data_IF_663396846946
#
_entry.id   IF_663396846946
#
_cell.length_a   1.000
_cell.length_b   1.000
_cell.length_c   1.000
_cell.angle_alpha   90.00
_cell.angle_beta   90.00
_cell.angle_gamma   90.00
#
_symmetry.space_group_name_H-M   'P 1'
#
loop_
_entity.id
_entity.type
_entity.pdbx_description
1 polymer ?
#
# COMPACT_ATOMS: atom_id res chain seq x y z
N UNK A 1 3.00 4.79 31.46
CA UNK A 1 3.05 6.37 30.88
C UNK A 1 2.15 6.49 29.90
N UNK A 2 0.63 6.42 29.69
CA UNK A 2 0.12 6.41 28.75
C UNK A 2 -0.28 7.89 28.24
N UNK A 3 -0.02 8.34 27.21
CA UNK A 3 -0.77 9.76 26.57
C UNK A 3 -2.24 10.11 27.52
N UNK A 4 -2.21 11.58 28.05
CA UNK A 4 -3.35 12.19 28.36
C UNK A 4 -4.34 12.57 27.77
N UNK A 5 -4.51 11.83 26.68
CA UNK A 5 -6.00 11.62 26.38
C UNK A 5 -6.60 10.33 26.45
N UNK A 6 -7.48 10.18 27.76
CA UNK A 6 -7.85 9.12 28.35
C UNK A 6 -9.01 8.76 27.48
N UNK A 7 -9.40 7.57 26.99
CA UNK A 7 -10.53 7.25 26.11
C UNK A 7 -11.93 7.90 26.36
N UNK A 8 -12.26 8.51 27.72
CA UNK A 8 -13.61 8.65 28.43
C UNK A 8 -13.62 10.77 27.25
N UNK A 9 -12.05 11.25 27.41
CA UNK A 9 -11.81 12.86 26.61
C UNK A 9 -12.26 12.27 24.73
N UNK A 10 -11.89 11.46 24.20
CA UNK A 10 -11.90 10.42 22.93
C UNK A 10 -13.74 10.67 22.26
N UNK A 11 -14.43 10.24 23.38
CA UNK A 11 -15.71 9.97 23.57
C UNK A 11 -16.34 11.19 23.62
N UNK A 12 -15.74 12.42 24.26
CA UNK A 12 -16.49 13.65 24.90
C UNK A 12 -16.17 14.34 23.16
N UNK A 13 -15.70 14.10 22.91
CA UNK A 13 -15.23 14.91 21.76
C UNK A 13 -15.89 14.36 20.16
N UNK A 14 -16.16 13.18 20.29
CA UNK A 14 -17.07 12.41 19.93
C UNK A 14 -18.77 13.07 19.83
N UNK A 15 -18.75 13.33 21.08
CA UNK A 15 -20.08 13.78 21.56
C UNK A 15 -20.26 15.32 21.06
N UNK A 16 -19.12 16.12 21.28
CA UNK A 16 -18.95 17.30 21.04
C UNK A 16 -19.28 17.39 19.56
N UNK A 17 -18.43 16.78 18.35
CA UNK A 17 -18.67 16.22 17.32
C UNK A 17 -19.97 16.27 16.38
N UNK A 18 -20.52 15.88 17.25
CA UNK A 18 -22.17 15.11 16.82
C UNK A 18 -22.96 16.27 17.42
N UNK A 19 -23.19 17.13 18.23
CA UNK A 19 -23.90 18.01 18.74
C UNK A 19 -23.32 19.40 18.14
N UNK A 20 -22.69 19.39 17.76
CA UNK A 20 -22.17 20.65 17.05
C UNK A 20 -21.94 20.88 15.41
N UNK A 21 -22.29 19.93 14.80
CA UNK A 21 -22.03 19.04 13.72
C UNK A 21 -21.41 19.23 13.04
N UNK A 22 -19.89 19.08 13.77
CA UNK A 22 -18.63 19.30 13.09
C UNK A 22 -17.84 18.01 12.38
N UNK A 23 -17.38 18.04 11.50
CA UNK A 23 -16.16 17.61 10.81
C UNK A 23 -14.78 17.14 11.72
N UNK A 24 -15.12 16.07 12.29
CA UNK A 24 -13.30 15.45 12.45
C UNK A 24 -11.98 14.89 12.20
N UNK A 25 -11.58 15.52 11.68
CA UNK A 25 -10.28 15.37 10.74
C UNK A 25 -9.69 14.67 11.75
N UNK A 26 -8.97 12.88 11.47
CA UNK A 26 -8.06 12.28 12.45
C UNK A 26 -7.01 12.71 11.32
N UNK A 27 -5.83 12.98 12.03
CA UNK A 27 -4.29 13.20 11.46
C UNK A 27 -3.96 11.28 11.67
N UNK A 28 -3.86 10.46 10.64
CA UNK A 28 -3.04 9.77 10.66
C UNK A 28 -1.34 9.60 10.92
N UNK A 29 -0.82 9.19 11.61
CA UNK A 29 0.55 9.16 12.24
C UNK A 29 1.04 8.37 10.62
N UNK A 30 2.19 8.85 10.77
CA UNK A 30 3.35 8.41 9.54
C UNK A 30 3.80 6.80 9.68
N UNK A 31 3.37 5.97 9.27
CA UNK A 31 4.09 4.38 9.23
C UNK A 31 5.20 4.38 8.84
N UNK A 32 5.85 3.88 10.56
CA UNK A 32 7.48 4.04 10.58
C UNK A 32 8.01 2.62 9.56
N UNK A 33 8.91 2.97 8.90
CA UNK A 33 9.26 2.46 7.76
C UNK A 33 9.07 2.27 6.37
N UNK A 34 7.66 3.09 6.61
CA UNK A 34 6.74 2.88 5.00
C UNK A 34 7.74 3.80 3.93
N UNK A 35 8.38 4.92 4.32
CA UNK A 35 9.63 5.39 3.01
C UNK A 35 10.35 4.55 3.05
N UNK A 36 10.76 4.06 3.85
CA UNK A 36 12.40 3.06 3.53
C UNK A 36 11.55 1.78 2.95
N UNK A 37 10.76 0.99 3.20
CA UNK A 37 10.10 -0.15 2.07
C UNK A 37 9.97 0.64 1.18
N UNK A 38 8.72 1.42 0.92
CA UNK A 38 8.35 2.19 -0.13
C UNK A 38 9.53 2.24 -1.15
N UNK A 39 10.62 3.27 -0.56
CA UNK A 39 11.54 3.78 -1.21
C UNK A 39 12.70 2.83 -2.29
N UNK A 40 12.28 1.65 -0.96
CA UNK A 40 13.85 0.31 -1.64
C UNK A 40 12.83 -0.05 -2.57
N UNK A 41 11.64 -0.33 -2.66
CA UNK A 41 11.24 -1.02 -3.81
C UNK A 41 11.49 -0.13 -5.21
N UNK A 42 11.12 1.18 -4.95
CA UNK A 42 10.87 1.98 -6.01
C UNK A 42 12.27 2.10 -6.76
N UNK A 43 13.49 2.14 -5.70
CA UNK A 43 15.00 1.75 -6.01
C UNK A 43 15.39 0.61 -6.88
N UNK A 44 15.00 0.07 -6.72
CA UNK A 44 15.15 -2.01 -6.67
C UNK A 44 14.51 -1.86 -8.38
N UNK A 45 13.25 -1.13 -8.84
CA UNK A 45 12.42 -0.73 -10.16
C UNK A 45 13.34 -0.14 -10.85
N UNK A 46 13.75 1.14 -10.44
CA UNK A 46 14.60 2.62 -11.33
C UNK A 46 16.15 1.42 -11.70
N UNK A 47 16.21 0.45 -10.78
CA UNK A 47 18.20 0.26 -10.92
C UNK A 47 17.86 -1.15 -12.29
N UNK A 48 16.66 -1.59 -12.07
CA UNK A 48 16.35 -2.65 -13.11
C UNK A 48 15.77 -2.36 -14.55
N UNK A 49 15.38 -1.21 -14.36
CA UNK A 49 14.82 -0.46 -15.64
C UNK A 49 15.87 0.43 -16.36
N UNK A 50 17.14 1.05 -15.53
CA UNK A 50 18.11 1.68 -16.20
C UNK A 50 18.91 0.70 -17.21
N UNK A 51 19.10 -0.35 -16.08
CA UNK A 51 19.91 -2.14 -16.24
C UNK A 51 19.24 -2.11 -17.78
N UNK A 52 17.95 -2.28 -18.02
CA UNK A 52 17.07 -2.70 -19.24
C UNK A 52 17.21 -1.63 -20.31
N UNK A 53 17.61 -0.26 -20.09
CA UNK A 53 17.81 0.66 -20.76
C UNK A 53 18.95 0.65 -21.28
N UNK A 54 20.47 0.56 -20.54
CA UNK A 54 21.52 0.21 -20.81
C UNK A 54 21.35 -0.42 -22.00
N UNK A 55 20.96 -1.95 -21.90
CA UNK A 55 21.05 -3.12 -22.67
C UNK A 55 19.88 -2.85 -23.70
N UNK A 56 19.26 -2.59 -23.86
CA UNK A 56 18.28 -1.75 -25.29
C UNK A 56 19.32 -0.68 -25.59
N UNK A 57 19.96 0.42 -25.31
CA UNK A 57 20.84 1.14 -25.82
C UNK A 57 21.84 0.72 -26.77
N UNK A 58 22.91 -0.64 -26.31
CA UNK A 58 23.64 -1.05 -26.73
C UNK A 58 23.75 -1.91 -27.66
N UNK A 59 22.55 -2.62 -27.68
CA UNK A 59 21.43 -3.21 -28.79
C UNK A 59 21.47 -2.74 -29.89
N UNK A 60 20.77 -1.43 -29.85
CA UNK A 60 20.43 -0.68 -30.88
C UNK A 60 22.14 -0.37 -31.67
N UNK A 61 22.95 0.36 -30.88
CA UNK A 61 24.28 0.91 -31.03
C UNK A 61 25.41 -0.31 -31.96
N UNK A 62 25.21 -1.35 -31.77
CA UNK A 62 25.28 -2.49 -32.33
C UNK A 62 25.07 -3.16 -33.21
N UNK A 63 23.58 -2.34 -33.87
CA UNK A 63 23.11 -2.63 -35.42
C UNK A 63 23.68 -1.99 -36.29
N UNK A 64 24.81 -1.66 -36.01
CA UNK A 64 25.61 -0.76 -36.97
C UNK A 64 27.26 -1.60 -37.22
N UNK A 65 27.09 -3.34 -37.08
CA UNK A 65 28.58 -3.75 -37.41
C UNK A 65 28.28 -5.34 -36.95
N UNK A 66 29.40 -5.98 -37.74
CA UNK A 66 28.82 -7.33 -38.26
C UNK A 66 29.17 -8.50 -37.30
N UNK A 67 28.67 -8.61 -36.20
CA UNK A 67 29.33 -9.67 -34.93
C UNK A 67 28.09 -9.98 -34.25
N UNK A 68 27.12 -11.35 -35.17
CA UNK A 68 26.30 -12.21 -34.85
C UNK A 68 26.64 -12.93 -33.39
N UNK A 69 27.37 -13.09 -32.85
CA UNK A 69 27.91 -13.96 -31.59
C UNK A 69 27.39 -12.79 -30.13
N UNK A 70 27.56 -11.76 -30.45
CA UNK A 70 27.48 -10.74 -29.67
C UNK A 70 25.92 -10.76 -29.57
N UNK A 71 25.06 -10.16 -30.47
CA UNK A 71 23.83 -10.59 -30.50
C UNK A 71 23.02 -11.17 -30.00
N UNK A 72 23.53 -12.78 -29.83
CA UNK A 72 22.74 -13.83 -29.24
C UNK A 72 23.08 -13.44 -27.76
N UNK A 73 24.48 -13.57 -27.61
CA UNK A 73 24.16 -12.78 -25.48
C UNK A 73 23.30 -11.87 -25.42
N UNK A 74 23.23 -10.65 -26.07
CA UNK A 74 22.77 -9.69 -25.65
C UNK A 74 21.10 -9.71 -25.70
N UNK A 75 20.27 -10.34 -26.98
CA UNK A 75 19.31 -10.91 -26.80
C UNK A 75 19.16 -11.83 -25.71
N UNK A 76 20.10 -12.85 -24.82
CA UNK A 76 19.72 -13.38 -23.98
C UNK A 76 19.89 -12.27 -22.59
N UNK A 77 20.62 -11.84 -22.44
CA UNK A 77 20.58 -10.53 -21.41
C UNK A 77 19.39 -9.99 -21.35
N UNK A 78 18.78 -9.62 -22.60
CA UNK A 78 17.65 -8.79 -22.64
C UNK A 78 16.58 -9.34 -22.20
N UNK A 79 16.08 -10.62 -22.21
CA UNK A 79 15.20 -11.50 -21.99
C UNK A 79 15.19 -11.52 -20.74
N UNK A 80 16.25 -12.05 -20.11
CA UNK A 80 16.58 -12.25 -18.14
C UNK A 80 16.09 -10.97 -17.74
N UNK A 81 16.85 -9.55 -18.38
CA UNK A 81 16.41 -8.62 -17.39
C UNK A 81 15.45 -8.11 -17.47
N UNK A 82 14.48 -8.34 -18.56
CA UNK A 82 12.81 -8.15 -18.55
C UNK A 82 12.14 -9.11 -17.88
N UNK A 83 12.49 -10.76 -17.85
CA UNK A 83 12.33 -11.39 -17.00
C UNK A 83 11.77 -11.22 -15.12
N UNK A 84 13.19 -10.51 -15.08
CA UNK A 84 13.47 -10.01 -13.62
C UNK A 84 12.95 -8.76 -13.25
N UNK A 85 12.44 -7.59 -14.50
CA UNK A 85 11.93 -6.38 -14.41
C UNK A 85 10.64 -7.05 -14.07
N UNK A 86 9.69 -7.94 -14.88
CA UNK A 86 8.39 -8.82 -14.67
C UNK A 86 8.00 -9.21 -13.24
N UNK A 87 9.01 -10.44 -12.90
CA UNK A 87 8.81 -11.55 -11.79
C UNK A 87 9.08 -10.90 -10.37
N UNK A 88 10.30 -9.63 -10.64
CA UNK A 88 10.87 -9.14 -9.35
C UNK A 88 9.64 -8.53 -8.64
N UNK A 89 9.10 -7.79 -8.67
CA UNK A 89 7.79 -7.21 -8.24
C UNK A 89 7.38 -8.10 -7.69
N UNK A 90 7.22 -8.84 -8.55
CA UNK A 90 5.60 -9.80 -8.09
C UNK A 90 6.52 -10.86 -7.05
N UNK A 91 7.45 -11.30 -7.06
CA UNK A 91 8.16 -12.19 -6.02
C UNK A 91 8.61 -11.13 -4.76
N UNK A 92 8.52 -9.99 -4.72
CA UNK A 92 8.70 -8.92 -3.31
C UNK A 92 7.45 -9.17 -2.49
N UNK A 93 6.35 -8.94 -3.89
CA UNK A 93 4.91 -9.13 -3.10
C UNK A 93 4.60 -10.35 -2.55
N UNK A 94 4.86 -11.43 -3.33
CA UNK A 94 4.14 -12.83 -2.83
C UNK A 94 4.91 -12.93 -1.54
N UNK A 95 6.32 -12.60 -1.27
CA UNK A 95 6.94 -12.52 0.16
C UNK A 95 6.55 -11.75 0.93
N UNK A 96 6.33 -10.38 0.65
CA UNK A 96 5.85 -9.15 1.94
C UNK A 96 4.59 -9.09 2.19
N UNK A 97 3.73 -9.57 1.53
CA UNK A 97 2.51 -8.98 1.44
C UNK A 97 0.77 -10.03 1.68
N UNK A 98 1.21 -11.00 2.08
CA UNK A 98 0.28 -11.75 2.78
C UNK A 98 0.00 -12.78 4.05
N UNK A 99 -0.89 -13.01 4.84
CA UNK A 99 -0.63 -14.60 5.42
C UNK A 99 -1.81 -15.01 4.70
N UNK A 100 -2.58 -14.57 3.88
CA UNK A 100 -3.66 -15.28 2.75
C UNK A 100 -3.35 -15.90 1.58
N UNK A 101 -3.22 -16.89 1.57
CA UNK A 101 -2.96 -17.75 0.59
C UNK A 101 -3.68 -17.36 -1.26
N UNK A 102 -5.12 -16.97 -1.29
CA UNK A 102 -5.59 -16.17 -2.05
C UNK A 102 -5.60 -15.40 -3.21
N UNK A 103 -4.78 -14.02 -2.33
CA UNK A 103 -4.31 -13.09 -2.86
C UNK A 103 -2.62 -13.08 -3.79
N UNK A 104 -2.15 -14.01 -3.02
CA UNK A 104 -0.95 -14.63 -3.55
C UNK A 104 -1.24 -14.97 -4.55
N UNK A 105 -1.81 -16.53 -4.64
CA UNK A 105 -2.41 -16.72 -6.12
C UNK A 105 -3.18 -16.24 -7.16
N UNK A 106 -4.05 -14.77 -6.68
CA UNK A 106 -4.62 -13.95 -7.60
C UNK A 106 -2.99 -13.16 -8.04
N UNK A 107 -2.24 -12.28 -7.32
CA UNK A 107 -1.37 -11.60 -7.83
C UNK A 107 -0.57 -12.44 -8.87
N UNK A 108 -0.17 -13.90 -8.78
CA UNK A 108 0.85 -14.07 -9.35
C UNK A 108 0.39 -14.39 -10.83
N UNK A 109 -1.26 -14.62 -10.45
CA UNK A 109 -2.08 -14.99 -11.82
C UNK A 109 -1.82 -14.12 -13.16
N UNK A 110 -1.95 -12.57 -12.01
CA UNK A 110 -2.66 -11.42 -12.36
C UNK A 110 -0.97 -10.81 -13.24
N UNK A 111 0.10 -11.07 -12.85
CA UNK A 111 1.59 -10.85 -12.91
C UNK A 111 1.80 -11.82 -14.50
N UNK A 112 1.60 -12.87 -14.43
CA UNK A 112 2.15 -13.96 -15.58
C UNK A 112 0.63 -13.44 -16.75
N UNK A 113 -0.51 -13.25 -16.45
CA UNK A 113 -1.31 -12.97 -17.69
C UNK A 113 -0.70 -11.46 -18.38
N UNK A 114 -0.12 -10.87 -17.07
CA UNK A 114 0.49 -9.69 -17.93
C UNK A 114 1.81 -9.70 -18.91
N UNK A 115 2.19 -10.75 -18.15
CA UNK A 115 3.39 -11.12 -18.98
C UNK A 115 3.87 -11.76 -19.91
N UNK A 116 2.26 -12.42 -19.95
CA UNK A 116 1.81 -13.35 -21.22
C UNK A 116 1.57 -11.85 -22.69
N UNK A 117 0.68 -11.47 -22.25
CA UNK A 117 0.12 -9.96 -22.60
C UNK A 117 1.15 -9.24 -23.38
N UNK A 118 2.16 -8.79 -22.48
CA UNK A 118 3.19 -8.45 -22.90
C UNK A 118 4.04 -8.69 -24.13
N UNK A 119 4.31 -10.27 -23.93
CA UNK A 119 5.08 -11.31 -25.10
C UNK A 119 4.48 -11.00 -26.54
N UNK A 120 3.01 -11.31 -26.20
CA UNK A 120 2.34 -11.42 -27.57
C UNK A 120 1.97 -9.93 -28.06
N UNK A 121 2.31 -8.67 -27.34
CA UNK A 121 1.99 -7.35 -27.79
C UNK A 121 3.71 -6.85 -28.18
N UNK A 122 5.13 -7.35 -27.64
CA UNK A 122 5.77 -7.02 -28.13
C UNK A 122 6.24 -8.22 -29.81
N UNK A 123 5.65 -9.49 -29.57
CA UNK A 123 5.84 -10.28 -30.72
C UNK A 123 5.66 -9.49 -32.00
N UNK A 124 3.87 -9.17 -31.91
CA UNK A 124 3.30 -8.57 -32.59
C UNK A 124 3.78 -6.94 -33.15
N UNK A 125 4.29 -5.89 -32.47
CA UNK A 125 5.35 -4.75 -32.77
C UNK A 125 6.43 -5.15 -33.50
N UNK A 126 7.01 -6.30 -33.01
CA UNK A 126 8.82 -7.30 -33.65
C UNK A 126 7.97 -7.32 -35.71
N UNK A 127 6.91 -8.31 -35.13
CA UNK A 127 6.63 -8.60 -36.50
C UNK A 127 6.49 -7.29 -38.01
N UNK A 128 5.68 -6.61 -37.19
CA UNK A 128 4.91 -5.30 -38.04
C UNK A 128 6.25 -3.93 -38.57
N UNK A 129 7.67 -4.55 -38.12
CA UNK A 129 9.38 -3.80 -39.03
C UNK A 129 8.65 -2.47 -39.24
N UNK A 130 7.79 -1.77 -38.27
CA UNK A 130 7.47 -0.07 -38.35
C UNK A 130 9.07 0.29 -37.72
N UNK A 131 10.05 0.86 -38.97
CA UNK A 131 10.87 1.49 -38.87
C UNK A 131 11.42 2.71 -37.76
N UNK A 132 10.30 2.72 -37.33
CA UNK A 132 10.89 3.72 -35.88
C UNK A 132 10.11 3.64 -34.46
N UNK A 133 9.45 1.91 -34.63
CA UNK A 133 8.84 1.40 -33.68
C UNK A 133 9.86 0.92 -31.99
N UNK A 134 11.51 1.23 -32.21
CA UNK A 134 11.93 0.48 -31.17
C UNK A 134 12.17 1.54 -29.83
N UNK A 135 12.08 2.82 -30.06
CA UNK A 135 11.82 3.53 -28.98
C UNK A 135 10.63 3.83 -28.20
N UNK A 136 9.57 3.59 -29.26
CA UNK A 136 7.88 4.01 -28.50
C UNK A 136 7.81 2.10 -27.84
N UNK A 137 8.52 1.41 -27.83
CA UNK A 137 7.96 -0.27 -27.82
C UNK A 137 8.64 -0.17 -25.93
N UNK A 138 10.27 0.72 -26.43
CA UNK A 138 10.77 0.93 -24.79
C UNK A 138 9.93 1.52 -23.85
N UNK A 139 9.62 2.91 -24.20
CA UNK A 139 8.80 3.86 -23.68
C UNK A 139 7.22 3.36 -22.86
N UNK A 140 6.75 2.63 -24.01
CA UNK A 140 5.44 1.60 -23.33
C UNK A 140 5.76 0.56 -22.37
N UNK A 141 7.04 -0.02 -22.66
CA UNK A 141 7.66 -1.49 -21.56
C UNK A 141 8.05 -0.62 -20.11
N UNK A 142 8.98 0.20 -20.03
CA UNK A 142 9.43 1.39 -19.63
C UNK A 142 7.93 2.08 -18.56
N UNK A 143 7.04 2.94 -19.14
CA UNK A 143 5.54 3.20 -18.35
C UNK A 143 4.49 1.92 -17.88
N UNK A 144 4.81 1.13 -18.25
CA UNK A 144 4.09 0.03 -17.86
C UNK A 144 4.80 -0.49 -16.81
N UNK A 145 6.11 -0.53 -16.60
CA UNK A 145 6.70 -1.21 -15.50
C UNK A 145 6.81 -0.15 -14.68
N UNK A 146 6.75 1.24 -14.57
CA UNK A 146 6.71 2.30 -13.31
C UNK A 146 5.47 1.93 -12.98
N UNK A 147 4.11 2.05 -13.95
CA UNK A 147 2.86 1.63 -13.55
C UNK A 147 3.08 0.67 -12.60
N UNK A 148 3.32 -0.47 -12.78
CA UNK A 148 3.04 -1.52 -11.75
C UNK A 148 4.09 -1.14 -10.54
N UNK A 149 5.19 -1.05 -10.47
CA UNK A 149 5.77 -0.43 -9.22
C UNK A 149 4.83 0.54 -8.71
N UNK A 150 4.53 1.25 -8.93
CA UNK A 150 3.36 2.33 -8.21
C UNK A 150 2.47 2.15 -7.54
N UNK A 151 1.64 0.66 -8.61
CA UNK A 151 0.13 -0.11 -7.88
C UNK A 151 0.59 -0.80 -6.72
N UNK A 152 2.07 -1.38 -6.56
CA UNK A 152 2.57 -2.44 -6.11
C UNK A 152 3.07 -1.45 -4.50
N UNK A 153 3.84 -0.52 -4.95
CA UNK A 153 4.14 0.27 -3.82
C UNK A 153 2.66 1.03 -2.95
N UNK A 154 1.68 1.70 -3.84
CA UNK A 154 0.18 1.75 -2.98
C UNK A 154 -0.43 0.58 -2.63
N UNK A 155 -0.19 -0.55 -2.87
CA UNK A 155 -0.44 -2.14 -2.53
C UNK A 155 -0.39 -1.77 -1.21
N UNK A 156 1.66 -2.11 -1.08
CA UNK A 156 2.22 -2.19 0.33
C UNK A 156 1.97 -1.38 1.39
N UNK A 157 1.59 0.11 1.12
CA UNK A 157 0.96 1.33 1.67
C UNK A 157 -0.38 0.96 2.64
N UNK A 158 -1.02 0.56 1.56
CA UNK A 158 -2.45 0.44 2.47
C UNK A 158 -2.81 -1.12 3.48
N UNK A 159 -1.38 -2.35 2.94
CA UNK A 159 -1.40 -3.49 3.44
C UNK A 159 -1.39 -3.12 4.81
N UNK A 160 0.41 -1.99 4.71
CA UNK A 160 0.78 -1.24 6.10
C UNK A 160 -0.34 -0.55 7.07
N UNK A 161 -1.45 0.10 6.70
CA UNK A 161 -2.47 0.72 7.30
C UNK A 161 -3.15 -0.01 7.77
N UNK A 162 -3.30 -0.78 7.06
CA UNK A 162 -4.12 -2.38 7.66
C UNK A 162 -4.09 -2.37 8.38
N UNK A 163 -3.14 -2.96 8.94
CA UNK A 163 -2.15 -3.98 9.84
C UNK A 163 -2.19 -3.13 10.90
N UNK A 164 -1.64 -1.81 10.65
CA UNK A 164 -1.39 -0.81 12.24
C UNK A 164 -3.18 -0.60 12.73
N UNK A 165 -3.68 -0.34 11.30
CA UNK A 165 -5.62 -0.13 12.09
C UNK A 165 -6.13 -1.25 13.13
N UNK A 166 -5.62 -2.48 12.67
CA UNK A 166 -6.08 -3.54 12.99
C UNK A 166 -5.41 -3.63 14.74
N UNK A 167 -4.00 -3.28 14.60
CA UNK A 167 -3.46 -3.23 16.20
C UNK A 167 -4.06 -1.97 16.64
N UNK A 168 -4.36 -0.71 15.93
CA UNK A 168 -5.05 0.17 17.12
C UNK A 168 -6.23 -0.05 17.53
N UNK A 169 -6.96 -0.91 17.04
CA UNK A 169 -8.01 -1.16 16.97
C UNK A 169 -8.30 -2.33 18.17
N UNK A 170 -6.87 -3.32 17.98
CA UNK A 170 -7.21 -4.43 19.09
C UNK A 170 -6.33 -3.74 20.69
N UNK A 171 -5.85 -2.58 20.49
CA UNK A 171 -5.28 -1.97 21.27
C UNK A 171 -6.38 -1.21 22.27
N UNK A 172 -6.82 -0.53 21.54
CA UNK A 172 -8.77 -0.08 21.92
C UNK A 172 -9.44 -0.64 22.57
N UNK A 173 -10.06 -2.00 22.42
CA UNK A 173 -10.65 -2.82 22.42
C UNK A 173 -10.04 -3.81 23.73
N UNK A 174 -9.09 -4.02 23.85
CA UNK A 174 -8.03 -4.64 25.16
C UNK A 174 -8.53 -3.17 26.11
N UNK A 175 -9.60 -3.94 27.26
CA UNK A 175 -9.96 -3.15 28.36
C UNK A 175 -10.94 -2.73 27.91
N UNK A 176 -11.86 -2.83 26.94
CA UNK A 176 -13.47 -1.84 26.77
C UNK A 176 -14.18 -2.92 26.77
N UNK A 177 -15.30 -3.22 27.54
CA UNK A 177 -16.02 -3.85 27.87
C UNK A 177 -17.53 -3.98 26.93
N UNK A 178 -17.35 -2.71 26.47
CA UNK A 178 -18.46 -2.42 25.64
C UNK A 178 -19.52 -1.87 26.04
N UNK A 179 -18.99 -1.13 27.59
CA UNK A 179 -20.08 -0.03 28.19
C UNK A 179 -19.32 0.99 28.77
N UNK A 180 -19.42 2.35 28.63
CA UNK A 180 -18.95 3.35 28.88
C UNK A 180 -18.64 3.41 30.12
N UNK A 181 -19.29 3.08 31.03
CA UNK A 181 -18.93 3.06 32.51
C UNK A 181 -18.22 2.72 32.83
N UNK A 182 -17.63 1.27 32.28
CA UNK A 182 -16.06 0.52 32.84
C UNK A 182 -15.07 1.08 32.35
N UNK A 183 -15.05 2.14 31.47
CA UNK A 183 -13.31 2.94 31.06
C UNK A 183 -12.91 3.47 32.31
N UNK A 184 -11.60 3.27 31.93
CA UNK A 184 -10.70 3.87 33.13
C UNK A 184 -10.28 5.05 32.87
N UNK A 185 -9.70 6.00 34.04
CA UNK A 185 -9.42 7.30 33.42
C UNK A 185 -8.65 7.68 34.22
N UNK A 186 -7.70 8.24 34.51
CA UNK A 186 -5.91 8.79 35.08
C UNK A 186 -7.07 9.61 35.92
N UNK A 187 -8.06 10.93 36.33
CA UNK A 187 -8.71 11.47 36.52
C UNK A 187 -10.12 11.14 36.84
N UNK A 188 -10.30 10.41 38.38
CA UNK A 188 -11.72 9.93 38.50
C UNK A 188 -12.58 10.67 38.16
N UNK A 189 -12.28 12.14 38.92
CA UNK A 189 -13.38 13.18 39.08
C UNK A 189 -13.95 13.77 37.44
N UNK A 190 -13.20 13.69 36.60
CA UNK A 190 -13.29 14.10 35.20
C UNK A 190 -14.10 12.68 34.44
N UNK A 191 -14.04 11.91 34.78
CA UNK A 191 -15.03 10.28 34.77
C UNK A 191 -16.43 10.49 35.19
N UNK A 192 -15.93 10.96 36.45
CA UNK A 192 -17.31 11.12 37.06
C UNK A 192 -18.33 11.99 36.47
N UNK A 193 -18.14 13.66 36.43
CA UNK A 193 -18.30 14.49 36.09
C UNK A 193 -18.63 14.39 34.41
N UNK A 194 -17.93 13.66 33.44
CA UNK A 194 -18.40 13.27 31.91
C UNK A 194 -19.08 12.15 31.75
N UNK A 195 -19.60 11.35 32.83
CA UNK A 195 -20.48 10.20 33.10
C UNK A 195 -21.98 10.65 33.34
N UNK A 196 -21.93 11.71 34.18
CA UNK A 196 -23.14 12.80 34.73
C UNK A 196 -23.46 13.67 34.05
N UNK A 197 -22.61 13.79 32.95
CA UNK A 197 -23.18 15.02 31.81
C UNK A 197 -24.12 13.98 30.82
N UNK A 198 -23.56 13.08 30.21
CA UNK A 198 -24.01 11.97 29.40
C UNK A 198 -25.48 11.80 29.81
N UNK A 199 -25.72 11.00 30.94
CA UNK A 199 -26.64 10.40 31.68
C UNK A 199 -28.00 11.43 31.89
N UNK A 200 -27.22 13.36 32.22
CA UNK A 200 -28.28 13.77 32.14
C UNK A 200 -28.49 14.39 30.71
N UNK A 201 -28.04 14.10 29.75
CA UNK A 201 -28.44 14.83 28.51
C UNK A 201 -29.27 13.05 27.89
N UNK A 202 -29.04 12.05 28.27
CA UNK A 202 -30.41 11.22 27.61
C UNK A 202 -29.44 10.53 27.03
N UNK A 203 -28.22 11.06 26.19
CA UNK A 203 -27.42 10.79 24.81
C UNK A 203 -26.52 9.50 24.92
N UNK A 204 -26.69 8.79 26.11
CA UNK A 204 -25.28 7.59 26.97
C UNK A 204 -25.14 6.47 25.80
N UNK A 205 -26.52 6.05 25.29
CA UNK A 205 -26.80 5.57 24.38
C UNK A 205 -26.22 5.67 23.10
N UNK A 206 -26.12 6.70 22.75
CA UNK A 206 -26.18 7.04 21.30
C UNK A 206 -24.20 7.16 21.26
N UNK A 207 -24.19 7.66 22.27
CA UNK A 207 -22.69 7.64 22.36
C UNK A 207 -21.36 6.47 22.41
N UNK A 208 -22.18 4.87 23.29
CA UNK A 208 -21.88 4.11 22.73
C UNK A 208 -21.96 3.55 21.52
N UNK A 209 -23.34 3.37 20.96
CA UNK A 209 -23.26 3.11 19.67
C UNK A 209 -22.59 4.07 18.85
N UNK A 210 -21.82 5.28 18.95
CA UNK A 210 -21.09 5.93 18.00
C UNK A 210 -19.70 5.21 18.15
N UNK A 211 -19.16 5.26 19.30
CA UNK A 211 -18.00 3.97 19.48
C UNK A 211 -17.95 2.92 19.10
N UNK A 212 -18.96 2.45 19.36
CA UNK A 212 -18.82 1.09 18.55
C UNK A 212 -18.79 0.82 17.34
N UNK A 213 -19.26 1.86 16.68
CA UNK A 213 -18.78 2.16 15.10
C UNK A 213 -17.77 2.64 14.67
N UNK A 214 -17.01 3.48 15.35
CA UNK A 214 -15.67 4.32 15.47
C UNK A 214 -15.20 2.73 15.29
N UNK A 215 -14.95 2.11 16.71
CA UNK A 215 -14.47 1.23 17.07
C UNK A 215 -14.50 -0.49 15.61
N UNK A 216 -15.59 -0.72 15.17
CA UNK A 216 -15.88 -1.21 13.73
C UNK A 216 -15.20 -0.80 12.48
N UNK A 217 -15.38 0.72 12.35
CA UNK A 217 -14.71 1.09 10.93
C UNK A 217 -13.04 1.01 11.51
N UNK A 218 -11.98 0.44 12.50
CA UNK A 218 -11.14 0.65 12.30
C UNK A 218 -10.29 2.15 12.16
N UNK A 219 -11.40 3.24 12.39
CA UNK A 219 -10.82 4.58 12.33
C UNK A 219 -10.63 4.99 14.13
N UNK A 220 -9.48 4.23 14.38
CA UNK A 220 -8.80 4.73 15.74
C UNK A 220 -7.80 6.05 15.64
N UNK A 221 -8.03 7.03 16.55
CA UNK A 221 -7.10 8.33 16.31
C UNK A 221 -6.34 7.61 17.26
N UNK A 222 -4.74 7.85 16.92
CA UNK A 222 -3.48 7.27 17.34
C UNK A 222 -2.60 8.32 17.30
#
# INVERSE_FOLDING_TARGET
HSSIYSRIWCAYEAFLGLTQSKYIYTASAPLPGLVCKVGTMLAIVAVAFAASLTVAMFMDARKSDDYPKVTQLSIGLYHTTNVLLWFGPCCVLTISWMAGFKARVMLCIGSFLTAVAAGFYTSAVVRTRLAGGFMHKQLLDAAFAVSVAVAAACAEADRLWLTDAKRATAQLRSGYTGCLRDAESSVPEDKANIINELVSSGLEQEVEDAIQVLLDSGISSS
#
